data_IF_080738333748
#
_entry.id   IF_080738333748
#
_cell.length_a   1.000
_cell.length_b   1.000
_cell.length_c   1.000
_cell.angle_alpha   90.00
_cell.angle_beta   90.00
_cell.angle_gamma   90.00
#
_symmetry.space_group_name_H-M   'P 1'
#
loop_
_entity.id
_entity.type
_entity.pdbx_description
1 polymer ?
#
# COMPACT_ATOMS: atom_id res chain seq x y z
N UNK A 1 -4.56 25.71 -15.84
CA UNK A 1 -3.50 25.29 -15.52
C UNK A 1 -3.33 25.27 -14.80
N UNK A 2 -2.86 26.58 -13.38
CA UNK A 2 -2.79 26.60 -12.38
C UNK A 2 -3.03 25.67 -11.57
N UNK A 3 -5.09 26.29 -11.56
CA UNK A 3 -5.81 25.15 -10.09
C UNK A 3 -5.69 23.67 -10.60
N UNK A 4 -5.26 23.10 -12.07
CA UNK A 4 -4.98 21.69 -12.28
C UNK A 4 -3.66 21.40 -11.39
N UNK A 5 -2.50 21.98 -11.33
CA UNK A 5 -1.80 21.76 -10.82
C UNK A 5 -1.59 21.58 -8.98
N UNK A 6 -2.39 22.82 -8.45
CA UNK A 6 -2.63 22.80 -6.70
C UNK A 6 -3.34 21.56 -6.49
N UNK A 7 -4.42 21.61 -7.13
CA UNK A 7 -5.01 20.09 -7.17
C UNK A 7 -4.35 18.56 -7.31
N UNK A 8 -3.48 18.38 -7.79
CA UNK A 8 -2.42 17.75 -7.90
C UNK A 8 -1.83 17.52 -6.68
N UNK A 9 -1.09 18.75 -6.20
CA UNK A 9 -0.22 18.70 -5.01
C UNK A 9 -0.82 18.45 -3.41
N UNK A 10 -2.19 19.27 -3.63
CA UNK A 10 -3.22 18.56 -2.69
C UNK A 10 -3.27 17.18 -2.14
N UNK A 11 -4.18 16.72 -3.76
CA UNK A 11 -3.76 15.18 -3.52
C UNK A 11 -2.57 14.05 -2.96
N UNK A 12 -1.87 14.54 -3.38
CA UNK A 12 -0.57 14.02 -2.80
C UNK A 12 0.04 14.33 -1.49
N UNK A 13 -0.49 15.86 -1.32
CA UNK A 13 -0.61 16.06 0.20
C UNK A 13 -1.64 15.01 1.36
N UNK A 14 -3.00 14.60 0.49
CA UNK A 14 -3.88 14.11 1.71
C UNK A 14 -2.99 12.46 1.11
N UNK A 15 -2.59 11.72 0.08
CA UNK A 15 -1.89 10.67 0.26
C UNK A 15 -0.55 10.43 1.19
N UNK A 16 0.09 11.16 1.45
CA UNK A 16 1.21 11.35 2.53
C UNK A 16 0.85 11.08 3.73
N UNK A 17 -0.44 12.07 4.00
CA UNK A 17 -1.70 12.12 5.38
C UNK A 17 -1.82 10.62 5.69
N UNK A 18 -2.61 10.13 4.49
CA UNK A 18 -3.28 8.77 4.45
C UNK A 18 -2.21 7.66 5.08
N UNK A 19 -1.23 7.61 4.14
CA UNK A 19 0.04 6.80 4.25
C UNK A 19 0.73 6.72 6.08
N UNK A 20 0.85 8.21 6.92
CA UNK A 20 1.48 8.13 8.19
C UNK A 20 0.33 7.87 9.19
N UNK A 21 -1.00 8.30 9.24
CA UNK A 21 -2.05 7.82 9.53
C UNK A 21 -2.52 6.25 9.85
N UNK A 22 -1.91 5.74 8.48
CA UNK A 22 -2.93 4.47 8.51
C UNK A 22 -1.76 3.30 8.63
N UNK A 23 -0.51 3.44 8.86
CA UNK A 23 0.66 3.19 9.14
C UNK A 23 0.65 2.42 10.91
N UNK A 24 0.29 3.96 11.09
CA UNK A 24 0.07 3.65 12.74
C UNK A 24 -1.08 3.12 13.29
N UNK A 25 -2.39 3.44 12.92
CA UNK A 25 -3.14 2.70 12.62
C UNK A 25 -3.52 1.34 12.83
N UNK A 26 -2.52 0.98 11.75
CA UNK A 26 -2.61 -0.86 11.35
C UNK A 26 -1.40 -1.38 12.26
N UNK A 27 -0.44 -1.05 13.30
CA UNK A 27 0.36 -1.37 14.29
C UNK A 27 -0.49 -1.65 15.27
N UNK A 28 -1.40 -0.58 15.40
CA UNK A 28 -2.13 -0.28 16.72
C UNK A 28 -3.21 -1.52 16.64
N UNK A 29 -4.18 -1.39 15.53
CA UNK A 29 -5.61 -1.86 15.41
C UNK A 29 -5.54 -3.32 14.68
N UNK A 30 -4.99 -3.58 14.27
CA UNK A 30 -4.51 -4.91 13.12
C UNK A 30 -4.57 -4.35 11.69
N UNK A 31 -3.51 -4.92 10.51
CA UNK A 31 -3.98 -4.51 9.29
C UNK A 31 -5.37 -5.01 8.58
N UNK A 32 -6.13 -5.84 9.19
CA UNK A 32 -7.42 -6.21 8.60
C UNK A 32 -8.41 -5.20 8.78
N UNK A 33 -8.39 -4.40 10.09
CA UNK A 33 -9.58 -3.40 10.47
C UNK A 33 -9.42 -2.22 9.99
N UNK A 34 -7.87 -1.43 9.69
CA UNK A 34 -7.55 -0.41 8.85
C UNK A 34 -7.17 -0.99 7.19
N UNK A 35 -7.54 -2.03 6.36
CA UNK A 35 -7.98 -2.37 5.32
C UNK A 35 -9.35 -1.94 5.04
N UNK A 36 -9.68 -2.47 6.00
CA UNK A 36 -11.71 -2.37 5.70
C UNK A 36 -11.91 -1.14 6.05
N UNK A 37 -12.06 -0.41 7.31
CA UNK A 37 -12.04 0.91 6.96
C UNK A 37 -11.63 1.95 6.01
N UNK A 38 -10.30 1.67 5.69
CA UNK A 38 -10.07 2.77 4.45
C UNK A 38 -10.03 2.28 3.25
N UNK A 39 -11.05 1.17 3.42
CA UNK A 39 -11.45 1.01 1.56
C UNK A 39 -13.13 1.40 2.02
N UNK A 40 -13.50 1.52 3.04
CA UNK A 40 -15.12 1.38 3.18
C UNK A 40 -15.20 3.52 3.05
N UNK A 41 -14.16 3.92 3.75
CA UNK A 41 -13.59 5.61 3.17
C UNK A 41 -13.79 5.67 1.76
N UNK A 42 -12.77 4.68 0.92
CA UNK A 42 -12.46 5.16 -0.27
C UNK A 42 -13.79 5.23 -0.74
N UNK A 43 -14.38 4.28 -0.55
CA UNK A 43 -15.69 4.03 -1.67
C UNK A 43 -16.72 5.35 -1.84
N UNK A 44 -16.82 5.79 -0.26
CA UNK A 44 -17.74 6.54 -0.02
C UNK A 44 -17.51 8.20 -0.83
N UNK A 45 -15.75 8.22 -0.62
CA UNK A 45 -15.68 9.89 -1.35
C UNK A 45 -15.29 9.53 -2.70
N UNK A 46 -15.00 8.11 -3.43
CA UNK A 46 -15.01 8.14 -4.59
C UNK A 46 -16.68 8.60 -5.38
N UNK A 47 -17.55 7.69 -4.80
CA UNK A 47 -19.21 7.94 -4.85
C UNK A 47 -19.14 9.95 -4.72
N UNK A 48 -18.80 9.96 -3.43
CA UNK A 48 -19.13 11.77 -3.33
C UNK A 48 -18.62 12.34 -4.63
N UNK A 49 -17.37 11.95 -4.95
CA UNK A 49 -16.57 12.93 -5.74
C UNK A 49 -17.57 12.92 -7.24
N UNK A 50 -17.93 12.36 -7.62
CA UNK A 50 -18.78 11.95 -8.95
C UNK A 50 -20.27 13.26 -9.47
N UNK A 51 -20.73 12.97 -7.68
CA UNK A 51 -21.30 14.26 -7.12
C UNK A 51 -20.78 15.77 -6.96
N UNK A 52 -19.96 15.71 -7.58
CA UNK A 52 -19.31 17.00 -7.09
C UNK A 52 -19.69 18.15 -8.20
N UNK A 53 -20.26 19.23 -8.08
CA UNK A 53 -21.02 20.26 -8.69
C UNK A 53 -19.78 21.57 -9.41
N UNK A 54 -19.25 21.48 -8.55
CA UNK A 54 -17.75 22.60 -8.57
C UNK A 54 -16.26 22.33 -8.50
N UNK A 55 -15.06 22.85 -8.98
CA UNK A 55 -13.96 22.47 -8.97
C UNK A 55 -13.17 22.58 -7.87
N UNK A 56 -13.67 23.54 -6.99
CA UNK A 56 -13.11 23.41 -5.66
C UNK A 56 -13.52 21.93 -4.82
N UNK A 57 -15.32 21.43 -4.77
CA UNK A 57 -15.74 20.68 -4.00
C UNK A 57 -14.64 19.28 -4.21
N UNK A 58 -14.81 18.95 -6.06
CA UNK A 58 -14.38 18.36 -6.58
C UNK A 58 -12.41 17.90 -6.00
N UNK A 59 -11.84 19.27 -6.01
CA UNK A 59 -10.59 18.86 -5.34
C UNK A 59 -10.33 18.43 -3.89
N UNK A 60 -11.49 19.27 -3.28
CA UNK A 60 -11.41 18.67 -1.52
C UNK A 60 -11.46 17.28 -1.57
N UNK A 61 -13.03 16.79 -2.38
CA UNK A 61 -13.22 15.53 -2.21
C UNK A 61 -11.96 14.39 -2.93
N UNK A 62 -11.66 14.81 -3.91
CA UNK A 62 -10.28 13.94 -3.89
C UNK A 62 -9.00 14.00 -3.37
N UNK A 63 -8.41 15.02 -2.56
CA UNK A 63 -8.39 14.79 -1.10
C UNK A 63 -8.81 14.26 -0.31
N UNK A 64 -9.44 14.05 0.14
CA UNK A 64 -10.25 13.20 1.03
C UNK A 64 -9.95 11.41 0.57
N UNK A 65 -9.91 11.48 -0.30
CA UNK A 65 -10.20 10.01 -1.29
C UNK A 65 -8.70 9.30 -1.38
N UNK A 66 -7.70 10.87 -1.50
CA UNK A 66 -6.15 10.18 -1.78
C UNK A 66 -5.56 9.61 -0.48
N UNK A 67 -6.18 10.48 0.83
CA UNK A 67 -6.23 10.07 2.17
C UNK A 67 -6.39 8.42 2.41
N UNK A 68 -7.31 8.10 2.33
CA UNK A 68 -8.19 6.65 2.24
C UNK A 68 -7.21 5.91 1.11
N UNK A 69 -6.72 6.19 -0.07
CA UNK A 69 -5.58 5.68 -1.08
C UNK A 69 -4.57 5.23 -0.98
N UNK A 70 -4.25 6.33 -0.05
CA UNK A 70 -2.52 6.35 0.42
C UNK A 70 -2.64 5.61 1.59
N UNK A 71 -3.51 5.07 2.80
CA UNK A 71 -3.38 4.62 3.90
C UNK A 71 -3.69 3.12 3.56
N UNK A 72 -4.89 3.28 2.60
CA UNK A 72 -5.24 1.37 2.07
C UNK A 72 -3.75 1.19 1.84
N UNK A 73 -3.08 1.73 0.79
CA UNK A 73 -1.98 1.43 0.07
C UNK A 73 -0.49 1.18 1.17
N UNK A 74 -0.26 1.85 2.21
CA UNK A 74 0.87 2.06 3.02
C UNK A 74 0.24 0.17 3.80
N UNK A 75 -0.72 -0.17 3.87
CA UNK A 75 -1.06 -1.05 5.00
C UNK A 75 -1.21 -2.38 4.03
N UNK A 76 -1.76 -2.27 2.80
CA UNK A 76 -1.26 -3.18 2.01
C UNK A 76 -0.42 -3.99 1.42
N UNK A 77 0.44 -3.58 1.06
CA UNK A 77 1.81 -3.60 0.80
C UNK A 77 2.32 -4.38 1.83
N UNK A 78 2.96 -4.31 3.20
CA UNK A 78 3.09 -4.95 4.12
C UNK A 78 1.99 -6.18 4.91
N UNK A 79 1.20 -6.24 3.77
CA UNK A 79 0.34 -7.37 4.00
C UNK A 79 0.80 -8.65 3.71
N UNK A 80 0.67 -8.03 2.67
CA UNK A 80 1.24 -9.08 1.09
C UNK A 80 2.68 -9.51 1.47
N UNK A 81 3.12 -8.77 1.78
CA UNK A 81 4.96 -9.30 2.03
C UNK A 81 5.17 -10.25 3.20
N UNK A 82 4.11 -9.85 4.51
CA UNK A 82 4.18 -10.84 5.66
C UNK A 82 3.37 -12.62 5.25
N UNK A 83 2.33 -12.23 4.33
CA UNK A 83 1.64 -13.25 4.22
C UNK A 83 1.70 -14.30 3.21
N UNK A 84 3.05 -13.55 2.51
CA UNK A 84 3.30 -14.49 1.20
C UNK A 84 4.96 -15.15 1.58
N UNK A 85 5.22 -16.36 0.72
CA UNK A 85 6.49 -16.87 1.31
C UNK A 85 8.00 -16.67 0.23
N UNK A 86 8.89 -16.22 1.10
CA UNK A 86 9.91 -15.57 0.89
C UNK A 86 10.46 -15.34 -1.19
N UNK A 87 10.39 -17.07 -1.54
CA UNK A 87 10.69 -17.28 -2.89
C UNK A 87 9.77 -15.98 -3.46
N UNK A 88 8.71 -16.22 -3.77
CA UNK A 88 7.51 -15.62 -4.07
C UNK A 88 7.16 -13.84 -4.05
N UNK A 89 7.42 -13.49 -2.90
CA UNK A 89 7.52 -11.63 -2.17
C UNK A 89 7.27 -10.85 -3.79
N UNK A 90 8.56 -11.07 -4.18
CA UNK A 90 9.37 -9.53 -5.30
C UNK A 90 8.48 -9.79 -6.56
N UNK A 91 8.15 -11.39 -7.05
CA UNK A 91 7.53 -10.89 -8.27
C UNK A 91 5.92 -10.84 -8.02
N UNK A 92 5.11 -11.18 -7.15
CA UNK A 92 4.05 -11.02 -6.92
C UNK A 92 3.65 -9.90 -6.27
N UNK A 93 4.41 -8.96 -5.72
CA UNK A 93 4.51 -7.89 -4.83
C UNK A 93 4.50 -6.59 -6.12
N UNK A 94 5.27 -7.13 -7.31
CA UNK A 94 5.90 -5.97 -8.44
C UNK A 94 4.32 -6.43 -9.66
N UNK A 95 4.13 -7.70 -9.72
CA UNK A 95 3.42 -8.07 -11.12
C UNK A 95 1.99 -8.04 -10.70
N UNK A 96 1.66 -8.18 -9.24
CA UNK A 96 0.36 -8.38 -9.38
C UNK A 96 -0.31 -6.90 -8.81
N UNK A 97 0.38 -5.90 -8.23
CA UNK A 97 0.27 -5.10 -8.02
C UNK A 97 0.36 -3.96 -8.31
N UNK A 98 1.56 -3.53 -8.95
CA UNK A 98 1.27 -2.04 -9.94
C UNK A 98 1.13 -1.93 -11.61
N UNK A 99 2.57 -3.12 -12.16
CA UNK A 99 2.90 -2.71 -13.49
C UNK A 99 1.32 -3.09 -14.31
N UNK A 100 0.71 -4.36 -14.42
CA UNK A 100 -0.31 -4.44 -15.35
C UNK A 100 -1.31 -4.03 -15.18
N UNK A 101 -1.89 -3.05 -13.53
CA UNK A 101 -3.12 -2.77 -12.84
C UNK A 101 -3.30 -1.09 -13.49
N UNK A 102 -1.97 -0.45 -14.24
CA UNK A 102 -2.19 1.10 -15.18
C UNK A 102 -2.70 0.25 -16.29
N UNK A 103 -2.41 -0.45 -16.99
CA UNK A 103 -2.60 -0.90 -18.54
C UNK A 103 -4.06 -1.09 -18.58
N UNK A 104 -4.59 -1.96 -17.52
CA UNK A 104 -5.81 -2.13 -17.22
C UNK A 104 -7.00 -0.66 -17.28
N UNK A 105 -6.21 -0.23 -16.40
CA UNK A 105 -7.28 0.98 -15.64
C UNK A 105 -7.27 2.22 -16.80
N UNK A 106 -6.41 1.93 -17.42
CA UNK A 106 -6.16 3.19 -19.00
C UNK A 106 -6.96 2.33 -19.85
N UNK A 107 -7.48 1.29 -20.19
CA UNK A 107 -8.18 0.35 -20.74
C UNK A 107 -9.42 0.61 -20.42
N UNK A 108 -9.80 0.85 -19.16
CA UNK A 108 -10.94 1.25 -18.58
C UNK A 108 -11.62 2.45 -18.74
N UNK A 109 -10.57 3.75 -18.50
CA UNK A 109 -10.77 5.10 -18.66
C UNK A 109 -11.35 5.02 -20.16
N UNK A 110 -10.69 4.34 -21.16
CA UNK A 110 -10.64 4.80 -22.35
C UNK A 110 -12.33 4.37 -22.96
N UNK A 111 -12.44 3.39 -22.78
CA UNK A 111 -14.25 2.74 -22.37
C UNK A 111 -15.66 3.85 -22.06
N UNK A 112 -14.74 4.12 -21.03
CA UNK A 112 -15.61 4.91 -19.95
C UNK A 112 -16.03 6.61 -20.72
N UNK A 113 -14.95 7.07 -21.50
CA UNK A 113 -15.22 8.45 -22.35
C UNK A 113 -15.28 9.47 -21.38
N UNK A 114 -15.89 9.02 -20.05
CA UNK A 114 -16.71 10.56 -18.89
C UNK A 114 -16.18 10.23 -17.62
N UNK A 115 -14.97 10.94 -17.13
CA UNK A 115 -14.68 11.32 -15.86
C UNK A 115 -15.81 11.07 -15.02
N UNK A 116 -16.96 10.82 -14.74
CA UNK A 116 -17.71 10.93 -13.73
C UNK A 116 -18.11 9.07 -13.88
N UNK A 117 -18.40 8.71 -14.86
CA UNK A 117 -18.55 7.54 -15.29
C UNK A 117 -17.19 6.89 -14.82
N UNK A 118 -16.15 7.19 -15.28
CA UNK A 118 -14.74 6.45 -14.31
C UNK A 118 -14.99 6.53 -13.26
N UNK A 119 -15.30 7.33 -12.46
CA UNK A 119 -15.34 7.34 -10.65
C UNK A 119 -16.17 6.56 -10.00
N UNK A 120 -17.20 5.92 -10.99
CA UNK A 120 -18.30 5.45 -10.45
C UNK A 120 -17.92 3.35 -10.39
N UNK A 121 -17.01 3.39 -12.01
CA UNK A 121 -16.56 2.27 -12.11
C UNK A 121 -15.00 1.67 -11.38
N UNK A 122 -14.64 2.89 -10.72
CA UNK A 122 -14.06 2.87 -10.12
C UNK A 122 -14.03 2.26 -8.53
N UNK A 123 -15.65 2.91 -8.19
CA UNK A 123 -15.94 2.81 -7.00
C UNK A 123 -16.62 1.58 -6.75
N UNK A 124 -17.22 0.81 -8.33
CA UNK A 124 -17.63 -0.68 -8.24
C UNK A 124 -16.66 -1.52 -8.49
N UNK A 125 -15.43 -1.28 -8.76
CA UNK A 125 -14.43 -2.49 -8.90
C UNK A 125 -13.78 -2.14 -7.56
N UNK A 126 -14.02 -1.02 -6.52
CA UNK A 126 -13.18 -1.64 -5.11
C UNK A 126 -14.70 -2.29 -3.83
N UNK A 127 -15.39 -2.27 -4.87
CA UNK A 127 -16.37 -2.93 -3.89
C UNK A 127 -15.76 -5.05 -3.59
N UNK A 128 -15.39 -5.04 -4.99
CA UNK A 128 -14.60 -6.60 -4.65
C UNK A 128 -13.68 -7.10 -3.80
N UNK A 129 -12.46 -6.16 -3.40
CA UNK A 129 -11.58 -6.11 -2.18
C UNK A 129 -12.54 -5.79 -0.73
N UNK A 130 -13.57 -4.72 -1.17
CA UNK A 130 -14.28 -5.04 0.24
C UNK A 130 -15.32 -6.00 0.60
N UNK A 131 -15.51 -6.91 -0.01
CA UNK A 131 -16.22 -8.20 0.00
C UNK A 131 -14.68 -9.22 0.30
N UNK A 132 -13.72 -8.98 -0.35
CA UNK A 132 -13.03 -10.04 -0.28
C UNK A 132 -12.45 -9.53 1.30
N UNK A 133 -12.14 -8.85 1.66
CA UNK A 133 -11.09 -8.50 2.93
C UNK A 133 -12.11 -8.95 4.57
N UNK A 134 -12.95 -9.46 4.47
CA UNK A 134 -13.68 -9.88 5.65
C UNK A 134 -13.26 -11.50 5.76
N UNK A 135 -12.94 -12.24 5.10
CA UNK A 135 -12.59 -13.38 4.69
C UNK A 135 -11.04 -13.89 4.69
N UNK A 136 -9.91 -12.28 5.04
CA UNK A 136 -8.59 -12.59 5.10
C UNK A 136 -8.54 -12.56 6.81
N UNK A 137 -7.07 -13.35 7.46
CA UNK A 137 -6.95 -13.18 8.68
C UNK A 137 -5.77 -11.98 8.90
N UNK A 138 -5.94 -11.84 9.88
CA UNK A 138 -4.73 -10.33 10.89
C UNK A 138 -2.94 -11.72 10.14
N UNK A 139 -2.21 -10.75 9.98
CA UNK A 139 -1.11 -11.47 9.38
C UNK A 139 -0.27 -12.30 10.68
N UNK A 140 -0.17 -13.44 11.03
CA UNK A 140 0.58 -14.15 12.13
C UNK A 140 1.55 -13.50 12.56
N UNK A 141 2.48 -12.86 12.26
CA UNK A 141 3.42 -11.88 12.89
C UNK A 141 2.81 -10.27 13.87
N UNK A 142 1.61 -10.02 13.61
CA UNK A 142 1.30 -8.93 13.94
C UNK A 142 0.60 -9.60 15.16
N UNK A 143 -0.05 -10.74 15.33
CA UNK A 143 -0.77 -11.32 15.72
C UNK A 143 0.17 -12.21 17.09
N UNK A 144 1.68 -12.52 16.95
CA UNK A 144 2.95 -12.84 17.50
C UNK A 144 3.57 -11.44 18.19
N UNK A 145 3.16 -10.61 17.60
CA UNK A 145 3.90 -9.49 18.35
C UNK A 145 2.83 -8.82 18.70
N UNK A 146 1.39 -8.99 19.49
CA UNK A 146 0.66 -8.86 20.20
C UNK A 146 0.11 -9.62 21.47
N UNK A 147 0.89 -10.80 21.43
CA UNK A 147 0.68 -11.57 22.25
C UNK A 147 -0.29 -12.46 21.96
N UNK A 148 -0.67 -12.82 20.99
CA UNK A 148 -2.23 -13.72 20.54
C UNK A 148 -2.06 -14.83 20.06
N UNK A 149 -1.12 -16.08 20.75
CA UNK A 149 -0.23 -16.89 20.22
C UNK A 149 -1.85 -17.74 19.09
N UNK A 150 -2.87 -18.17 19.99
CA UNK A 150 -3.56 -18.85 19.73
C UNK A 150 -4.21 -18.60 17.97
N UNK A 151 -4.33 -16.99 18.07
CA UNK A 151 -4.94 -16.36 16.89
C UNK A 151 -4.27 -16.60 15.89
N UNK A 152 -3.09 -16.23 16.14
CA UNK A 152 -1.08 -16.42 15.31
C UNK A 152 -1.32 -17.63 14.59
N UNK A 153 -1.32 -19.10 15.34
CA UNK A 153 -1.44 -20.22 15.11
C UNK A 153 -2.27 -20.88 14.44
N UNK A 154 -4.09 -19.95 14.43
CA UNK A 154 -5.09 -20.36 13.64
C UNK A 154 -4.53 -19.85 12.34
N UNK A 155 -4.35 -18.24 12.10
CA UNK A 155 -4.04 -17.63 11.21
C UNK A 155 -2.86 -18.07 10.03
N UNK A 156 -1.80 -18.86 10.75
CA UNK A 156 -0.75 -19.49 9.97
C UNK A 156 -0.81 -21.06 9.44
N UNK A 157 -2.01 -21.86 10.01
CA UNK A 157 -2.30 -22.85 9.48
C UNK A 157 -3.51 -22.79 8.45
N UNK A 158 -4.06 -22.06 8.38
CA UNK A 158 -5.26 -21.29 7.86
C UNK A 158 -4.13 -20.62 6.04
N UNK A 159 -3.30 -20.15 6.37
CA UNK A 159 -2.31 -19.70 5.16
C UNK A 159 -1.10 -20.87 4.79
N UNK A 160 -0.70 -21.56 5.67
CA UNK A 160 0.12 -22.97 5.29
C UNK A 160 -1.24 -23.89 4.53
N UNK A 161 -2.70 -24.48 5.02
CA UNK A 161 -3.49 -24.90 4.03
C UNK A 161 -3.46 -24.58 2.56
N UNK A 162 -3.13 -23.20 2.03
CA UNK A 162 -2.91 -22.49 0.90
C UNK A 162 -1.99 -22.82 -0.03
N UNK A 163 -0.59 -23.34 0.44
CA UNK A 163 0.81 -23.66 0.52
C UNK A 163 0.88 -24.96 -0.12
N UNK A 164 0.80 -25.60 0.89
CA UNK A 164 1.21 -27.18 1.06
C UNK A 164 0.20 -27.94 1.92
N UNK A 165 0.31 -29.44 1.27
CA UNK A 165 -0.70 -30.66 1.94
C UNK A 165 -0.10 -30.15 3.25
N UNK A 166 -0.83 -29.79 4.28
CA UNK A 166 -1.00 -29.92 5.69
C UNK A 166 -1.38 -31.29 6.23
N UNK A 167 -0.16 -31.83 7.20
CA UNK A 167 0.19 -33.19 8.03
C UNK A 167 -0.06 -32.02 9.26
N UNK A 168 -0.55 -33.66 10.11
CA UNK A 168 -0.83 -32.88 10.83
C UNK A 168 0.34 -32.88 12.03
N UNK A 169 1.42 -33.35 12.19
CA UNK A 169 2.75 -33.31 12.39
C UNK A 169 2.98 -31.78 12.38
N UNK A 170 3.11 -31.49 11.03
CA UNK A 170 3.05 -29.95 10.95
C UNK A 170 2.07 -28.64 11.41
N UNK A 171 1.16 -28.97 11.50
CA UNK A 171 0.02 -28.29 12.06
C UNK A 171 0.24 -28.27 13.31
N UNK A 172 0.52 -29.03 14.29
CA UNK A 172 1.54 -29.05 15.61
C UNK A 172 2.63 -28.16 15.61
N UNK A 173 3.33 -28.93 14.50
CA UNK A 173 4.84 -27.94 14.43
C UNK A 173 4.62 -26.75 14.70
N UNK A 174 4.12 -26.45 14.12
CA UNK A 174 3.59 -24.60 13.13
C UNK A 174 3.15 -24.18 14.55
N UNK A 175 2.26 -24.77 15.18
CA UNK A 175 1.38 -24.06 16.66
C UNK A 175 2.22 -23.96 17.72
N UNK A 176 2.72 -25.17 17.61
CA UNK A 176 3.92 -24.92 19.01
C UNK A 176 4.53 -24.39 18.81
N UNK A 177 5.67 -23.74 17.91
CA UNK A 177 6.53 -22.87 17.70
C UNK A 177 5.99 -21.16 17.63
N UNK A 178 4.92 -21.24 16.87
CA UNK A 178 4.47 -19.62 17.51
C UNK A 178 3.84 -19.24 18.72
N UNK A 179 3.06 -20.29 19.34
CA UNK A 179 2.66 -20.39 20.61
C UNK A 179 3.49 -19.73 21.57
N UNK A 180 5.60 -20.64 21.62
CA UNK A 180 6.77 -20.33 22.21
C UNK A 180 6.76 -18.82 21.38
N UNK A 181 7.03 -18.44 20.21
CA UNK A 181 7.26 -17.36 19.86
C UNK A 181 6.69 -16.15 20.66
N UNK A 182 4.80 -16.78 20.07
CA UNK A 182 4.19 -15.44 21.35
C UNK A 182 4.66 -15.47 22.67
N UNK A 183 4.96 -16.41 23.26
CA UNK A 183 5.31 -16.35 24.62
C UNK A 183 6.31 -15.22 25.18
N UNK A 184 7.52 -16.10 23.85
CA UNK A 184 8.74 -15.02 24.38
C UNK A 184 8.79 -13.97 24.07
N UNK A 185 7.81 -13.15 22.88
CA UNK A 185 7.07 -11.53 22.81
C UNK A 185 6.58 -11.14 24.54
N UNK A 186 5.35 -11.97 24.81
CA UNK A 186 4.56 -11.44 25.97
C UNK A 186 5.79 -11.10 26.99
N UNK A 187 6.67 -11.86 27.61
CA UNK A 187 7.64 -11.64 28.24
C UNK A 187 8.97 -10.69 28.35
N UNK A 188 8.76 -10.32 26.91
CA UNK A 188 9.57 -9.25 26.21
C UNK A 188 8.88 -7.91 26.70
N UNK A 189 7.76 -8.10 26.49
CA UNK A 189 6.36 -6.69 26.74
C UNK A 189 6.22 -6.63 27.93
N UNK A 190 6.20 -7.47 29.05
CA UNK A 190 6.16 -7.07 30.62
C UNK A 190 7.70 -6.78 30.69
N UNK A 191 8.41 -7.06 30.37
CA UNK A 191 9.93 -6.56 30.89
C UNK A 191 10.03 -4.96 30.18
N UNK A 192 9.64 -4.75 29.04
CA UNK A 192 9.78 -3.22 28.45
C UNK A 192 8.72 -2.75 29.07
N UNK A 193 9.23 -1.48 29.64
CA UNK A 193 8.52 -0.43 29.87
C UNK A 193 8.64 0.57 28.68
N UNK A 194 9.09 0.42 27.74
CA UNK A 194 9.28 1.32 26.60
C UNK A 194 8.10 1.38 25.44
N UNK A 195 7.16 2.69 25.71
CA UNK A 195 6.13 2.71 24.40
C UNK A 195 7.07 3.23 23.24
N UNK A 196 6.89 2.23 22.05
CA UNK A 196 7.85 2.90 20.99
C UNK A 196 6.29 3.17 19.73
N UNK A 197 6.88 4.96 19.68
CA UNK A 197 5.89 5.42 18.50
C UNK A 197 6.50 5.96 17.39
N UNK A 198 5.84 6.24 16.49
CA UNK A 198 6.71 6.80 15.26
C UNK A 198 7.33 7.96 14.97
N UNK A 199 7.92 8.83 15.95
CA UNK A 199 8.80 9.83 15.91
C UNK A 199 10.12 8.92 16.83
N UNK A 200 10.38 8.04 17.58
CA UNK A 200 11.21 6.96 17.54
C UNK A 200 11.85 6.27 16.31
N UNK A 201 11.74 6.37 15.27
CA UNK A 201 12.07 5.83 14.01
C UNK A 201 13.18 6.91 13.93
N UNK A 202 12.62 7.91 13.39
CA UNK A 202 13.08 9.27 13.16
C UNK A 202 14.33 9.80 14.37
N UNK A 203 13.66 9.74 15.45
CA UNK A 203 15.06 9.47 16.31
C UNK A 203 16.35 8.93 16.69
N UNK A 204 16.32 7.82 16.00
CA UNK A 204 17.27 7.25 16.08
C UNK A 204 18.59 7.50 14.95
N UNK A 205 19.53 8.07 14.63
CA UNK A 205 20.25 8.69 13.60
C UNK A 205 20.86 7.60 12.64
N UNK A 206 20.81 6.46 12.84
CA UNK A 206 20.57 5.07 11.76
C UNK A 206 19.98 5.03 10.51
N UNK A 207 18.33 4.74 11.77
CA UNK A 207 17.10 4.50 10.78
C UNK A 207 16.89 5.93 10.44
N UNK A 208 17.35 7.29 10.18
CA UNK A 208 16.91 8.54 9.88
C UNK A 208 17.70 8.70 8.67
N UNK A 209 19.29 8.43 8.76
CA UNK A 209 19.90 8.37 7.81
C UNK A 209 19.91 7.35 6.69
N UNK A 210 19.18 5.89 6.74
CA UNK A 210 18.17 5.59 5.57
C UNK A 210 16.90 5.52 5.28
N UNK A 211 16.42 6.29 5.66
CA UNK A 211 15.02 6.81 5.60
C UNK A 211 15.44 8.27 4.64
N UNK A 212 16.72 8.88 4.72
CA UNK A 212 16.84 10.06 3.99
C UNK A 212 18.09 9.60 2.50
N UNK A 213 18.38 8.46 2.95
CA UNK A 213 19.32 8.22 1.65
C UNK A 213 17.86 6.96 0.49
N UNK A 214 17.50 6.62 1.14
CA UNK A 214 15.94 6.15 0.51
C UNK A 214 15.36 7.30 -0.42
N UNK A 215 15.01 8.26 0.61
CA UNK A 215 14.46 9.34 -0.20
C UNK A 215 14.81 10.20 -1.22
N UNK A 216 16.29 10.55 -0.78
CA UNK A 216 16.96 11.36 -1.95
C UNK A 216 17.36 10.56 -3.01
N UNK A 217 17.85 9.13 -3.41
CA UNK A 217 17.59 8.09 -4.16
C UNK A 217 16.59 7.89 -5.20
N UNK A 218 15.07 8.07 -4.38
CA UNK A 218 14.12 8.12 -5.20
C UNK A 218 13.75 9.55 -6.29
N UNK A 219 14.34 10.34 -5.32
CA UNK A 219 14.57 11.70 -5.95
C UNK A 219 14.89 11.72 -6.65
N UNK A 220 15.99 11.85 -7.10
CA UNK A 220 16.98 11.54 -7.61
C UNK A 220 16.52 10.75 -9.41
N UNK A 221 16.06 9.51 -8.73
CA UNK A 221 15.71 8.62 -10.22
C UNK A 221 14.53 9.15 -11.03
N UNK A 222 13.68 9.87 -10.02
CA UNK A 222 12.40 11.06 -11.18
C UNK A 222 12.81 12.21 -11.46
N UNK A 223 14.23 12.46 -11.21
CA UNK A 223 14.78 13.64 -11.70
C UNK A 223 15.42 13.56 -12.68
N UNK A 224 16.50 12.43 -12.84
CA UNK A 224 16.94 11.77 -14.06
C UNK A 224 16.06 11.10 -14.80
N UNK A 225 15.06 10.66 -14.78
CA UNK A 225 14.03 10.17 -15.78
C UNK A 225 13.23 11.47 -16.16
N UNK A 226 13.13 12.38 -15.64
CA UNK A 226 12.04 13.27 -16.30
C UNK A 226 12.92 14.29 -17.19
N UNK A 227 14.60 14.53 -16.14
CA UNK A 227 15.42 14.76 -17.39
C UNK A 227 15.86 14.37 -18.80
N UNK A 228 15.91 12.96 -18.84
CA UNK A 228 16.31 11.85 -20.01
C UNK A 228 14.78 12.31 -20.81
N UNK A 229 13.17 12.53 -20.15
CA UNK A 229 12.45 12.65 -21.12
C UNK A 229 11.81 14.57 -21.74
N UNK A 230 12.78 15.12 -21.26
CA UNK A 230 12.96 16.70 -21.28
C UNK A 230 14.42 17.16 -22.32
N UNK A 231 15.12 15.97 -22.78
CA UNK A 231 16.47 15.91 -23.69
C UNK A 231 15.66 15.95 -24.78
N UNK A 232 15.24 17.30 -25.47
CA UNK A 232 15.46 17.79 -26.72
C UNK A 232 16.14 16.51 -27.81
N UNK A 233 15.18 15.73 -28.31
CA UNK A 233 15.80 14.70 -29.50
C UNK A 233 16.62 15.18 -30.79
N UNK A 234 17.17 16.74 -30.71
CA UNK A 234 17.69 17.20 -30.97
C UNK A 234 19.00 16.49 -31.99
N UNK A 235 19.83 15.75 -31.36
CA UNK A 235 20.70 14.97 -30.92
C UNK A 235 20.18 13.70 -32.42
N UNK A 236 19.29 13.30 -32.33
CA UNK A 236 19.00 11.89 -33.27
C UNK A 236 18.75 12.43 -35.18
N UNK A 237 18.12 13.84 -35.12
CA UNK A 237 17.79 13.99 -36.33
C UNK A 237 19.28 14.57 -37.24
N UNK A 238 20.08 15.22 -36.41
CA UNK A 238 21.33 15.51 -36.83
C UNK A 238 22.31 14.29 -37.40
N UNK A 239 22.41 13.15 -36.76
CA UNK A 239 22.67 12.02 -36.99
C UNK A 239 22.42 11.31 -38.44
N UNK A 240 20.87 11.41 -38.56
CA UNK A 240 20.20 10.88 -39.56
C UNK A 240 20.51 11.68 -41.19
N UNK A 241 20.71 13.03 -40.89
CA UNK A 241 20.92 13.94 -42.22
C UNK A 241 22.32 14.29 -42.76
N UNK A 242 23.63 13.75 -41.43
CA UNK A 242 25.01 13.73 -41.74
C UNK A 242 25.07 12.31 -43.18
N UNK A 243 24.33 11.11 -42.61
CA UNK A 243 24.70 9.58 -42.92
C UNK A 243 23.68 9.86 -44.94
N UNK A 244 22.67 10.73 -44.95
CA UNK A 244 21.83 10.55 -45.96
C UNK A 244 21.57 11.43 -47.17
N UNK A 245 23.03 12.19 -47.49
CA UNK A 245 23.11 12.78 -48.98
C UNK A 245 24.41 12.38 -48.85
#
# INVERSE_FOLDING_TARGET
>A
LEYVKLGTTMQNFGLMIGAIVAGNAADIFGRKKVLLTFTVGLIIFLIATAFSPSFLAFTALRFFDMIFTGGKHCVCNPYFMENLPDKHRMWVATVVTYSPNYIVLSGIAYLCGEWKILSWTAAGITLLPLIMIPFLKDTPRWLIKKGRGEQAARAAVYITKWSEKLTPEREQHITAVIHKAADEELEKMKKSKKNYYFYHLFSDWKLGSYAVVFATSLYAYIFAQKFMIAMPQEGMMMIKNKNGT
#
